data_IF_486361317410
#
_entry.id   IF_486361317410
#
_cell.length_a   1.000
_cell.length_b   1.000
_cell.length_c   1.000
_cell.angle_alpha   90.00
_cell.angle_beta   90.00
_cell.angle_gamma   90.00
#
_symmetry.space_group_name_H-M   'P 1'
#
loop_
_entity.id
_entity.type
_entity.pdbx_description
1 polymer ?
#
# COMPACT_ATOMS: atom_id res chain seq x y z
N UNK A 1 -8.70 17.60 -2.67
CA UNK A 1 -8.32 17.81 -0.81
C UNK A 1 -9.06 16.81 -0.36
N UNK A 2 -7.74 16.50 0.44
CA UNK A 2 -7.40 15.30 1.31
C UNK A 2 -8.52 14.80 2.20
N UNK A 3 -9.35 13.69 2.34
CA UNK A 3 -10.30 13.74 3.14
C UNK A 3 -9.68 13.38 4.75
N UNK A 4 -10.02 14.21 5.83
CA UNK A 4 -9.85 13.86 6.87
C UNK A 4 -10.36 12.31 7.53
N UNK A 5 -11.06 11.67 7.06
CA UNK A 5 -11.31 10.16 7.53
C UNK A 5 -10.18 9.19 6.83
N UNK A 6 -9.25 9.10 6.11
CA UNK A 6 -8.22 8.16 5.97
C UNK A 6 -7.26 8.53 7.32
N UNK A 7 -7.10 9.85 7.96
CA UNK A 7 -6.16 9.94 8.83
C UNK A 7 -6.51 9.53 10.30
N UNK A 8 -7.68 9.52 10.28
CA UNK A 8 -8.70 9.01 11.18
C UNK A 8 -8.90 7.61 11.36
N UNK A 9 -9.20 7.01 10.49
CA UNK A 9 -9.65 5.50 10.16
C UNK A 9 -7.95 4.91 10.82
N UNK A 10 -7.09 5.57 10.27
CA UNK A 10 -5.16 4.74 10.75
C UNK A 10 -4.96 4.81 11.63
N UNK A 11 -5.31 6.44 12.90
CA UNK A 11 -4.76 6.81 13.63
C UNK A 11 -5.54 5.75 14.82
N UNK A 12 -6.85 4.77 14.88
CA UNK A 12 -7.29 3.97 15.46
C UNK A 12 -6.68 2.57 15.77
N UNK A 13 -5.48 2.62 14.78
CA UNK A 13 -4.59 0.95 15.06
C UNK A 13 -2.84 1.24 15.32
N UNK A 14 -2.00 0.85 16.02
CA UNK A 14 -0.68 1.17 15.90
C UNK A 14 0.14 0.53 14.45
N UNK A 15 -0.16 -0.06 13.92
CA UNK A 15 -0.10 -0.63 12.70
C UNK A 15 -1.00 -0.70 11.40
N UNK A 16 -0.70 -0.59 10.32
CA UNK A 16 -1.79 -0.49 9.61
C UNK A 16 -1.35 -1.22 8.06
N UNK A 17 -1.64 -2.21 7.69
CA UNK A 17 -1.06 -3.39 6.63
C UNK A 17 -1.90 -2.90 4.97
N UNK A 18 -2.21 -2.23 4.24
CA UNK A 18 -2.13 -2.00 3.44
C UNK A 18 -2.18 -3.19 2.05
N UNK A 19 -2.53 -3.76 1.36
CA UNK A 19 -2.71 -4.80 0.58
C UNK A 19 -3.26 -4.23 -0.61
N UNK A 20 -2.62 -4.52 -1.87
CA UNK A 20 -2.85 -3.97 -3.30
C UNK A 20 -2.50 -4.96 -4.51
N UNK A 21 -3.79 -5.31 -5.33
CA UNK A 21 -3.00 -6.05 -6.41
C UNK A 21 -2.87 -5.13 -7.39
N UNK A 22 -1.68 -4.75 -7.43
CA UNK A 22 -1.10 -3.17 -7.50
C UNK A 22 0.37 -2.88 -7.05
N UNK A 23 1.28 -2.23 -8.17
CA UNK A 23 2.86 -1.91 -8.20
C UNK A 23 2.53 -0.98 -7.29
N UNK A 24 3.35 -0.69 -6.53
CA UNK A 24 3.96 -0.13 -5.33
C UNK A 24 3.78 1.27 -5.35
N UNK A 25 4.66 1.53 -6.36
CA UNK A 25 4.88 3.57 -6.89
C UNK A 25 3.79 3.85 -7.60
N UNK A 26 3.23 4.78 -7.19
CA UNK A 26 1.77 5.63 -7.40
C UNK A 26 0.57 4.53 -6.59
N UNK A 27 0.96 3.11 -6.10
CA UNK A 27 -0.30 2.53 -5.71
C UNK A 27 -0.95 3.67 -4.75
N UNK A 28 -2.13 2.63 -4.01
CA UNK A 28 -2.50 2.79 -2.97
C UNK A 28 -1.74 3.23 -1.44
N UNK A 29 -0.85 2.40 -1.31
CA UNK A 29 -0.27 2.77 -0.21
C UNK A 29 0.90 3.82 -0.42
N UNK A 30 1.07 3.79 -1.46
CA UNK A 30 1.95 5.32 -1.57
C UNK A 30 1.19 6.46 -1.61
N UNK A 31 -0.07 6.49 -1.80
CA UNK A 31 -0.85 7.57 -1.85
C UNK A 31 -1.50 7.30 0.16
N UNK A 32 -1.80 6.62 0.82
CA UNK A 32 -2.14 6.15 1.76
C UNK A 32 -0.82 7.05 2.47
N UNK A 33 0.26 6.54 2.68
CA UNK A 33 2.02 6.87 2.83
C UNK A 33 1.84 8.51 2.70
N UNK A 34 1.57 9.56 2.13
CA UNK A 34 1.92 10.16 1.66
C UNK A 34 0.28 11.32 2.06
N UNK A 35 -0.74 10.61 2.28
CA UNK A 35 -1.51 11.35 3.08
C UNK A 35 -1.23 11.57 4.76
N UNK A 36 -0.77 10.48 5.06
CA UNK A 36 -0.22 9.78 6.58
C UNK A 36 0.69 11.25 7.05
N UNK A 37 2.02 11.38 6.22
CA UNK A 37 2.87 12.21 6.08
C UNK A 37 2.83 13.93 6.27
N UNK A 38 1.71 13.78 5.30
CA UNK A 38 1.03 15.37 4.72
C UNK A 38 0.32 15.60 6.37
N UNK A 39 -0.04 14.60 7.01
CA UNK A 39 -1.01 14.92 8.53
C UNK A 39 -0.28 14.79 9.64
N UNK A 40 1.01 14.44 9.93
CA UNK A 40 2.00 14.21 10.91
C UNK A 40 1.40 12.57 11.73
N UNK A 41 0.75 11.68 11.25
CA UNK A 41 0.86 10.45 11.54
C UNK A 41 1.95 9.36 11.76
N UNK A 42 1.96 9.14 13.15
CA UNK A 42 3.22 8.12 13.67
C UNK A 42 2.71 6.62 13.30
N UNK A 43 1.83 6.24 13.39
CA UNK A 43 1.55 4.75 12.89
C UNK A 43 2.36 4.60 11.91
N UNK A 44 2.59 2.85 12.40
CA UNK A 44 3.53 2.03 11.37
C UNK A 44 2.75 1.64 10.18
N UNK A 45 2.83 2.33 9.48
CA UNK A 45 2.51 2.00 7.81
C UNK A 45 2.91 0.77 7.00
N UNK A 46 2.77 -0.27 6.50
CA UNK A 46 3.05 -1.19 5.68
C UNK A 46 2.72 -1.25 4.63
N UNK A 47 3.19 -1.50 3.50
CA UNK A 47 2.76 -1.93 2.37
C UNK A 47 2.77 -3.50 1.81
N UNK A 48 1.70 -4.36 1.20
CA UNK A 48 1.52 -5.26 0.47
C UNK A 48 1.11 -4.78 -0.88
N UNK A 49 2.07 -5.60 -1.79
CA UNK A 49 1.82 -5.02 -3.29
C UNK A 49 2.51 -6.41 -3.93
N UNK A 50 2.14 -6.19 -5.53
CA UNK A 50 3.18 -6.98 -6.75
C UNK A 50 4.59 -6.14 -6.83
N UNK A 51 5.44 -7.20 -6.78
CA UNK A 51 6.63 -6.78 -6.80
C UNK A 51 7.04 -6.50 -8.20
N UNK A 52 7.72 -5.23 -8.46
CA UNK A 52 7.95 -5.06 -10.37
C UNK A 52 8.86 -6.16 -11.08
N UNK A 53 9.04 -7.28 -10.54
CA UNK A 53 8.89 -8.68 -11.39
C UNK A 53 8.47 -8.85 -12.39
N UNK A 54 6.80 -8.65 -11.85
CA UNK A 54 6.04 -8.56 -12.93
C UNK A 54 5.64 -8.00 -13.81
N UNK A 55 6.66 -7.19 -14.31
CA UNK A 55 6.58 -6.24 -15.52
C UNK A 55 7.31 -7.04 -16.59
N UNK A 56 6.20 -7.06 -17.58
CA UNK A 56 6.59 -8.02 -18.92
C UNK A 56 6.04 -9.34 -18.83
N UNK A 57 5.97 -9.53 -17.78
CA UNK A 57 5.22 -10.94 -17.62
C UNK A 57 3.51 -11.27 -18.21
N UNK A 58 3.02 -12.01 -18.64
CA UNK A 58 2.05 -12.67 -18.96
C UNK A 58 1.66 -13.90 -18.44
N UNK A 59 0.24 -13.95 -17.94
CA UNK A 59 -0.03 -15.12 -17.12
C UNK A 59 -1.19 -15.06 -16.77
N UNK A 60 -1.64 -16.00 -16.07
CA UNK A 60 -3.28 -15.96 -15.09
C UNK A 60 -2.85 -15.19 -13.74
N UNK A 61 -3.82 -14.48 -13.17
CA UNK A 61 -4.16 -13.85 -11.87
C UNK A 61 -3.68 -14.61 -10.76
N UNK A 62 -3.80 -15.78 -10.69
CA UNK A 62 -3.14 -16.46 -9.59
C UNK A 62 -1.43 -16.35 -9.47
N UNK A 63 -1.18 -16.64 -11.22
CA UNK A 63 0.33 -17.22 -11.43
C UNK A 63 1.32 -15.11 -11.10
N UNK A 64 0.47 -14.35 -11.41
CA UNK A 64 0.88 -12.87 -11.25
C UNK A 64 1.09 -12.72 -9.48
N UNK A 65 0.15 -13.08 -8.93
CA UNK A 65 -0.48 -12.84 -7.41
C UNK A 65 0.50 -13.73 -6.58
N UNK A 66 1.62 -14.57 -6.75
CA UNK A 66 2.40 -15.44 -6.46
C UNK A 66 4.08 -14.48 -6.22
N UNK A 67 3.83 -13.49 -6.75
CA UNK A 67 4.94 -11.88 -6.75
C UNK A 67 4.32 -11.16 -5.92
N UNK A 68 3.72 -11.38 -5.29
CA UNK A 68 3.40 -10.57 -4.02
C UNK A 68 4.54 -10.59 -3.27
N UNK A 69 4.37 -9.20 -2.50
CA UNK A 69 5.86 -8.96 -1.25
C UNK A 69 4.99 -7.62 -0.46
N UNK A 70 5.58 -8.06 1.08
CA UNK A 70 4.96 -7.27 1.88
C UNK A 70 6.33 -6.56 2.42
N UNK A 71 6.41 -5.12 2.67
CA UNK A 71 7.62 -4.33 3.04
C UNK A 71 7.07 -3.55 4.27
N UNK A 72 7.83 -4.27 5.32
CA UNK A 72 7.46 -4.00 7.07
C UNK A 72 8.56 -2.54 7.46
#
# INVERSE_FOLDING_TARGET
KVSNLQVEQIKQFEVVISVEDHLRDCGFGSWLNESCESNNVKNKLYNSYLDKSIIGKVGSEDYLLENFKIEY
#
